data_IF_339791886748
#
_entry.id   IF_339791886748
#
_cell.length_a   1.000
_cell.length_b   1.000
_cell.length_c   1.000
_cell.angle_alpha   90.00
_cell.angle_beta   90.00
_cell.angle_gamma   90.00
#
_symmetry.space_group_name_H-M   'P 1'
#
loop_
_entity.id
_entity.type
_entity.pdbx_description
1 polymer ?
#
# COMPACT_ATOMS: atom_id res chain seq x y z
N UNK A 1 -3.38 -28.72 -3.03
CA UNK A 1 -3.76 -27.99 -1.87
C UNK A 1 -3.89 -26.56 -2.39
N UNK A 2 -5.57 -26.21 -1.60
CA UNK A 2 -6.24 -24.86 -1.85
C UNK A 2 -5.60 -24.12 -1.10
N UNK A 3 -4.19 -23.42 -1.69
CA UNK A 3 -3.85 -21.66 -1.08
C UNK A 3 -5.37 -20.81 -1.12
N UNK A 4 -5.47 -21.01 0.57
CA UNK A 4 -6.32 -19.90 1.26
C UNK A 4 -5.88 -18.55 0.27
N UNK A 5 -6.22 -17.68 -0.26
CA UNK A 5 -5.83 -16.35 -0.60
C UNK A 5 -6.51 -15.91 0.96
N UNK A 6 -5.71 -14.94 1.97
CA UNK A 6 -6.46 -14.58 2.80
C UNK A 6 -7.40 -13.17 2.35
N UNK A 7 -8.63 -13.48 3.32
CA UNK A 7 -9.49 -12.47 3.14
C UNK A 7 -8.74 -10.87 2.84
N UNK A 8 -9.72 -9.79 2.31
CA UNK A 8 -8.89 -8.40 2.58
C UNK A 8 -8.95 -7.96 3.77
N UNK A 9 -10.37 -8.56 4.39
CA UNK A 9 -10.53 -8.21 5.65
C UNK A 9 -9.42 -8.75 7.30
N UNK A 10 -8.86 -9.96 6.97
CA UNK A 10 -7.80 -10.31 7.78
C UNK A 10 -6.45 -9.19 7.43
N UNK A 11 -5.89 -9.05 5.74
CA UNK A 11 -5.27 -8.54 5.91
C UNK A 11 -4.77 -6.91 6.43
N UNK A 12 -6.35 -6.03 6.48
CA UNK A 12 -6.55 -4.87 6.99
C UNK A 12 -6.80 -5.21 8.29
N UNK A 13 -7.01 -6.05 9.07
CA UNK A 13 -6.92 -6.26 10.43
C UNK A 13 -5.31 -6.58 10.77
N UNK A 14 -4.45 -7.10 10.40
CA UNK A 14 -3.42 -7.34 10.16
C UNK A 14 -2.13 -6.00 10.09
N UNK A 15 -2.71 -5.54 9.10
CA UNK A 15 -2.18 -3.92 9.22
C UNK A 15 -2.79 -2.94 9.83
N UNK A 16 -3.89 -2.83 10.94
CA UNK A 16 -4.41 -2.04 11.36
C UNK A 16 -3.27 -2.32 13.13
N UNK A 17 -3.53 -3.75 13.51
CA UNK A 17 -3.19 -4.09 14.88
C UNK A 17 -1.40 -3.79 14.99
N UNK A 18 -0.82 -3.98 14.15
CA UNK A 18 0.93 -3.99 13.78
C UNK A 18 1.70 -2.49 13.92
N UNK A 19 2.87 -2.54 14.86
CA UNK A 19 3.59 -1.30 14.91
C UNK A 19 3.72 -0.43 13.67
N UNK A 20 3.80 0.64 13.49
CA UNK A 20 4.43 1.28 12.76
C UNK A 20 6.24 1.10 12.30
N UNK A 21 7.09 0.32 12.92
CA UNK A 21 7.47 -0.18 12.02
C UNK A 21 7.80 -1.38 11.52
N UNK A 22 6.61 -1.98 11.79
CA UNK A 22 6.11 -3.13 11.06
C UNK A 22 6.30 -3.12 9.27
N UNK A 23 6.57 -4.45 8.53
CA UNK A 23 7.14 -4.41 6.99
C UNK A 23 6.02 -5.19 6.33
N UNK A 24 4.95 -5.03 6.05
CA UNK A 24 3.94 -5.32 4.75
C UNK A 24 4.56 -6.02 3.46
N UNK A 25 4.12 -6.97 2.97
CA UNK A 25 4.26 -7.36 1.42
C UNK A 25 3.18 -6.69 0.49
N UNK A 26 3.15 -6.78 -0.61
CA UNK A 26 2.62 -5.99 -1.84
C UNK A 26 0.95 -6.26 -1.66
N UNK A 27 0.32 -7.66 -0.89
CA UNK A 27 -0.36 -7.82 -0.89
C UNK A 27 -1.19 -7.56 -0.06
N UNK A 28 -0.85 -7.05 1.31
CA UNK A 28 -1.51 -5.96 2.27
C UNK A 28 -1.81 -4.73 1.94
N UNK A 29 -0.18 -4.12 1.09
CA UNK A 29 -0.51 -2.89 0.63
C UNK A 29 -1.44 -2.57 -0.13
N UNK A 30 -2.17 -3.45 -1.14
CA UNK A 30 -2.82 -3.76 -2.23
C UNK A 30 -4.44 -3.52 -1.45
N UNK A 31 -4.72 -4.30 -0.60
CA UNK A 31 -5.78 -4.15 0.36
C UNK A 31 -6.03 -3.17 1.01
N UNK A 32 -4.48 -2.33 1.39
CA UNK A 32 -4.92 -0.77 2.27
C UNK A 32 -5.47 0.13 1.48
N UNK A 33 -4.55 -0.28 0.13
CA UNK A 33 -4.83 1.24 -0.61
C UNK A 33 -6.09 0.89 -1.45
N UNK A 34 -7.03 -0.43 -1.79
CA UNK A 34 -8.06 -0.88 -2.41
C UNK A 34 -7.50 -0.66 -4.05
N UNK A 35 -6.30 -1.25 -4.17
CA UNK A 35 -6.04 -1.58 -5.62
C UNK A 35 -5.45 -3.00 -6.05
N UNK A 36 -4.87 -3.14 -7.15
CA UNK A 36 -4.10 -4.36 -7.53
C UNK A 36 -2.71 -4.00 -7.08
N UNK A 37 -2.20 -5.20 -7.02
CA UNK A 37 -0.82 -5.60 -7.09
C UNK A 37 -0.31 -4.74 -7.93
N UNK A 38 -0.59 -5.20 -9.11
CA UNK A 38 0.06 -4.69 -10.68
C UNK A 38 0.45 -3.37 -10.41
N UNK A 39 -0.85 -2.54 -10.12
CA UNK A 39 -0.38 -1.02 -9.66
C UNK A 39 0.82 -0.83 -9.22
N UNK A 40 0.50 -1.56 -7.79
CA UNK A 40 1.68 -1.31 -6.81
C UNK A 40 2.93 -1.81 -7.92
N UNK A 41 2.88 -2.90 -8.65
CA UNK A 41 4.63 -3.21 -9.05
C UNK A 41 4.95 -1.70 -10.74
N UNK A 42 3.52 -1.49 -11.26
CA UNK A 42 3.99 -0.43 -12.23
C UNK A 42 4.38 0.62 -11.75
N UNK A 43 3.80 1.59 -10.67
CA UNK A 43 4.15 2.77 -9.63
C UNK A 43 5.29 2.65 -9.60
N UNK A 44 6.10 1.26 -8.74
CA UNK A 44 7.56 1.12 -8.17
C UNK A 44 8.35 1.33 -9.17
N UNK A 45 8.07 0.70 -9.96
CA UNK A 45 8.60 0.79 -12.04
C UNK A 45 8.69 1.89 -12.73
N UNK A 46 8.29 3.18 -12.31
CA UNK A 46 7.86 4.25 -12.97
C UNK A 46 7.88 4.92 -12.14
N UNK A 47 9.21 4.85 -10.76
CA UNK A 47 9.88 5.38 -9.55
C UNK A 47 8.19 6.43 -8.79
N UNK A 48 7.48 6.32 -8.93
CA UNK A 48 6.01 6.82 -8.21
C UNK A 48 5.38 5.62 -6.72
N UNK A 49 4.70 6.34 -6.16
CA UNK A 49 3.58 5.59 -5.57
C UNK A 49 4.44 5.52 -4.02
N UNK A 50 3.94 4.67 -3.41
CA UNK A 50 4.56 4.24 -1.87
C UNK A 50 5.31 4.15 -1.83
N UNK A 51 6.11 4.58 -0.76
CA UNK A 51 8.06 4.28 -1.05
C UNK A 51 8.05 2.64 -0.47
N UNK A 52 8.91 1.80 -0.69
CA UNK A 52 9.22 0.31 -0.22
C UNK A 52 10.76 0.29 -0.37
N UNK A 53 11.11 -0.99 0.78
CA UNK A 53 12.37 -1.79 0.98
C UNK A 53 12.80 -2.55 -0.04
N UNK A 54 13.76 -2.69 -0.62
CA UNK A 54 13.71 -3.82 -1.58
C UNK A 54 14.83 -4.76 -0.35
N UNK A 55 14.54 -6.10 -0.42
CA UNK A 55 15.85 -6.51 0.01
C UNK A 55 15.55 -7.77 -0.32
N UNK A 56 16.39 -7.96 -1.48
CA UNK A 56 17.11 -9.21 -2.12
C UNK A 56 16.12 -9.33 -3.13
N UNK A 57 14.99 -10.31 -3.00
CA UNK A 57 14.01 -10.42 -4.27
C UNK A 57 12.42 -10.04 -3.86
N UNK A 58 12.68 -9.48 -2.31
CA UNK A 58 11.17 -9.38 -1.60
C UNK A 58 11.01 -7.75 -1.41
N UNK A 59 9.99 -7.09 -1.90
CA UNK A 59 9.27 -5.92 -1.74
C UNK A 59 8.44 -5.62 -0.71
N UNK A 60 9.02 -4.88 0.21
CA UNK A 60 8.27 -4.94 1.30
C UNK A 60 8.03 -3.52 1.60
N UNK A 61 6.95 -2.81 2.68
CA UNK A 61 6.57 -1.68 2.64
C UNK A 61 6.00 -0.99 4.12
N UNK A 62 6.97 0.05 4.98
CA UNK A 62 6.56 -0.27 6.24
C UNK A 62 5.55 0.46 7.02
N UNK A 63 4.92 0.52 7.66
CA UNK A 63 3.76 0.82 7.74
C UNK A 63 3.58 2.51 7.52
N UNK A 64 4.82 3.36 8.69
CA UNK A 64 5.12 4.22 8.57
C UNK A 64 4.89 5.08 7.19
N UNK A 65 5.56 4.35 6.08
CA UNK A 65 6.05 5.29 5.07
C UNK A 65 4.45 4.82 4.15
N UNK A 66 3.32 4.06 4.42
CA UNK A 66 2.19 3.84 3.74
C UNK A 66 1.50 4.67 4.41
N UNK A 67 1.74 4.97 5.70
CA UNK A 67 0.40 6.52 6.18
C UNK A 67 0.87 7.76 6.00
N UNK A 68 2.38 7.54 5.59
CA UNK A 68 2.67 9.22 5.61
C UNK A 68 2.51 9.27 4.20
N UNK A 69 2.57 8.35 3.74
CA UNK A 69 2.21 8.46 1.69
C UNK A 69 0.38 8.84 1.54
N UNK A 70 0.01 8.36 2.47
CA UNK A 70 -1.54 8.56 2.13
C UNK A 70 -2.06 10.17 3.17
N UNK A 71 -1.24 10.13 4.00
CA UNK A 71 -1.26 11.73 4.30
C UNK A 71 -1.09 12.82 3.44
N UNK A 72 -0.31 12.46 2.84
CA UNK A 72 0.34 13.46 1.66
C UNK A 72 -0.49 13.22 0.11
N UNK A 73 -1.35 12.61 0.44
CA UNK A 73 -2.03 12.30 -1.07
C UNK A 73 -3.24 13.82 -1.01
N UNK A 74 -3.07 14.57 -2.40
CA UNK A 74 -4.42 15.59 -2.24
C UNK A 74 -5.50 15.16 -2.05
N UNK A 75 -6.16 16.21 -1.73
CA UNK A 75 -7.83 15.71 -1.36
C UNK A 75 -8.31 16.74 -2.99
N UNK A 76 -10.12 15.65 -3.25
CA UNK A 76 -10.16 16.18 -4.14
C UNK A 76 -11.54 16.29 -4.06
N UNK A 77 -12.26 17.56 -4.11
CA UNK A 77 -13.96 17.24 -4.04
C UNK A 77 -14.60 16.99 -5.03
N UNK A 78 -14.31 17.03 -6.63
CA UNK A 78 -15.06 16.21 -7.40
C UNK A 78 -14.21 16.08 -8.55
N UNK A 79 -14.44 15.10 -8.94
CA UNK A 79 -13.74 14.67 -10.51
C UNK A 79 -13.30 15.37 -11.51
N UNK A 80 -13.63 16.64 -11.28
CA UNK A 80 -12.72 18.07 -12.10
C UNK A 80 -12.08 18.93 -11.24
N UNK A 81 -12.04 18.92 -9.96
CA UNK A 81 -10.89 19.41 -9.28
C UNK A 81 -9.58 19.04 -9.52
N UNK A 82 -8.52 20.18 -8.99
CA UNK A 82 -7.06 20.07 -9.54
C UNK A 82 -6.58 20.00 -8.55
N UNK A 83 -7.30 19.56 -7.42
CA UNK A 83 -7.21 19.25 -5.89
C UNK A 83 -6.30 20.08 -4.89
N UNK A 84 -6.37 20.28 -3.87
CA UNK A 84 -5.44 20.75 -2.61
C UNK A 84 -4.88 20.01 -2.08
N UNK A 85 -3.69 20.39 -1.45
CA UNK A 85 -2.24 19.96 -1.09
C UNK A 85 -2.08 19.92 0.47
#
# INVERSE_FOLDING_TARGET
MTLKNPSRLHLLNEFESAPHSALFNQQTIAAVLSCSTQLLERNRWAGGGVPYLKIGRKVLYRKSDVVNFLQQQKIYYSTSDEGQL
#
